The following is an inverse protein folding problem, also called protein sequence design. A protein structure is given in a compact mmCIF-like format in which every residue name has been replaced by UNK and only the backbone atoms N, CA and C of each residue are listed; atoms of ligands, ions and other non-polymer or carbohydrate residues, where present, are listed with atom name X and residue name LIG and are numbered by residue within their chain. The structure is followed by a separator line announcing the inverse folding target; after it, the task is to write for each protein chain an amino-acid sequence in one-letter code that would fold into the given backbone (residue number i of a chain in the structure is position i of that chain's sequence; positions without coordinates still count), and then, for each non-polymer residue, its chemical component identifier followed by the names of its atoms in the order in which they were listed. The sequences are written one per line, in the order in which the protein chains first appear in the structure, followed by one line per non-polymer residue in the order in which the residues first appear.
data_IF_110984792795
#
_entry.id   IF_110984792795
#
_cell.length_a   1.000
_cell.length_b   1.000
_cell.length_c   1.000
_cell.angle_alpha   90.00
_cell.angle_beta   90.00
_cell.angle_gamma   90.00
#
_symmetry.space_group_name_H-M   'P 1'
#
loop_
_entity.id
_entity.type
_entity.pdbx_description
1 polymer ?
#
# COMPACT_ATOMS: atom_id res chain seq x y z
N UNK A 1 -19.22 30.64 22.72
CA UNK A 1 -19.40 31.02 21.75
C UNK A 1 -18.32 31.53 20.68
N UNK A 2 -17.65 30.50 20.02
CA UNK A 2 -17.27 31.74 18.61
C UNK A 2 -16.78 30.83 17.10
N UNK A 3 -17.82 31.02 16.56
CA UNK A 3 -17.10 31.40 15.23
C UNK A 3 -16.49 30.68 14.11
N UNK A 4 -17.20 29.30 13.62
CA UNK A 4 -16.34 28.90 12.93
C UNK A 4 -17.44 28.03 12.22
N UNK A 5 -18.75 28.10 12.23
CA UNK A 5 -20.12 27.73 11.87
C UNK A 5 -21.23 28.30 11.13
N UNK A 6 -20.52 29.11 9.90
CA UNK A 6 -20.92 30.21 9.22
C UNK A 6 -20.79 30.35 7.64
N UNK A 7 -20.06 29.37 6.76
CA UNK A 7 -20.09 29.23 5.82
C UNK A 7 -20.25 28.00 4.77
N UNK A 8 -22.00 27.71 4.38
CA UNK A 8 -21.54 26.83 3.11
C UNK A 8 -23.10 26.28 2.91
N UNK A 9 -24.29 27.10 3.59
CA UNK A 9 -25.41 27.06 2.43
C UNK A 9 -26.22 28.72 1.85
N UNK A 10 -25.06 28.80 0.52
CA UNK A 10 -26.10 29.36 -0.57
C UNK A 10 -24.50 29.52 -2.24
N UNK A 11 -25.21 28.72 -2.89
CA UNK A 11 -24.89 27.64 -3.87
C UNK A 11 -25.49 27.03 -4.92
N UNK A 12 -26.49 27.11 -4.72
CA UNK A 12 -27.59 26.09 -5.92
C UNK A 12 -28.58 26.93 -6.72
N UNK A 13 -28.40 27.99 -6.91
CA UNK A 13 -29.33 28.78 -8.08
C UNK A 13 -28.42 30.05 -8.75
N UNK A 14 -27.75 28.70 -9.88
CA UNK A 14 -27.46 29.41 -11.08
C UNK A 14 -26.84 28.40 -11.75
N UNK A 15 -27.03 27.06 -11.86
CA UNK A 15 -26.11 26.28 -12.71
C UNK A 15 -27.80 25.15 -13.74
N UNK A 16 -28.33 26.00 -14.27
CA UNK A 16 -29.87 25.33 -14.97
C UNK A 16 -29.67 25.95 -16.44
N UNK A 17 -28.78 26.96 -17.07
CA UNK A 17 -29.27 27.33 -18.36
C UNK A 17 -27.66 27.60 -19.17
N UNK A 18 -26.89 26.11 -18.65
CA UNK A 18 -25.65 26.12 -20.00
C UNK A 18 -25.76 24.88 -20.63
N UNK A 19 -26.10 24.21 -20.37
CA UNK A 19 -26.66 23.08 -21.60
C UNK A 19 -27.24 22.63 -23.14
N UNK A 20 -28.00 23.71 -23.04
CA UNK A 20 -28.82 24.03 -24.69
C UNK A 20 -27.97 24.92 -25.51
N UNK A 21 -27.15 24.54 -26.23
CA UNK A 21 -26.62 25.43 -26.89
C UNK A 21 -24.96 25.24 -27.72
N UNK A 22 -24.81 24.18 -28.00
CA UNK A 22 -23.41 23.64 -28.95
C UNK A 22 -23.95 22.02 -29.94
N UNK A 23 -24.93 22.69 -30.84
CA UNK A 23 -25.01 21.51 -31.47
C UNK A 23 -26.01 21.86 -32.87
N UNK A 24 -25.38 22.99 -33.26
CA UNK A 24 -26.30 23.58 -34.38
C UNK A 24 -25.24 24.65 -35.65
N UNK A 25 -24.11 24.34 -35.27
CA UNK A 25 -23.80 25.18 -36.43
C UNK A 25 -22.24 24.63 -36.97
N UNK A 26 -22.25 23.48 -37.67
CA UNK A 26 -20.99 22.41 -38.16
C UNK A 26 -21.28 21.94 -39.63
N UNK A 27 -22.52 22.66 -39.95
CA UNK A 27 -22.80 22.69 -41.43
C UNK A 27 -22.56 23.44 -42.37
N UNK A 28 -21.82 23.82 -42.71
CA UNK A 28 -21.68 24.30 -43.94
C UNK A 28 -20.46 25.61 -44.67
N UNK A 29 -19.32 24.80 -44.89
CA UNK A 29 -18.46 25.71 -45.85
C UNK A 29 -17.37 24.26 -46.24
N UNK A 30 -17.33 24.09 -47.43
CA UNK A 30 -16.12 23.35 -47.54
C UNK A 30 -15.21 23.88 -48.67
N UNK A 31 -14.14 24.67 -47.77
CA UNK A 31 -12.66 25.11 -48.62
C UNK A 31 -11.32 25.54 -47.61
N UNK A 32 -11.13 24.89 -46.78
CA UNK A 32 -8.79 25.41 -46.95
C UNK A 32 -8.34 24.80 -46.19
N UNK A 33 -7.53 24.02 -46.95
CA UNK A 33 -6.49 23.58 -46.30
C UNK A 33 -5.33 24.12 -45.65
N UNK A 34 -5.02 23.82 -44.20
CA UNK A 34 -3.73 23.37 -43.77
C UNK A 34 -2.83 24.84 -43.16
N UNK A 35 -2.46 25.03 -41.76
CA UNK A 35 -1.83 25.07 -40.90
C UNK A 35 -2.13 25.61 -39.74
N UNK A 36 -1.44 25.06 -38.60
CA UNK A 36 -1.23 26.26 -37.28
C UNK A 36 -2.08 25.14 -35.91
N UNK A 37 -1.56 25.18 -35.28
CA UNK A 37 -2.17 24.90 -33.61
C UNK A 37 -3.15 23.52 -33.55
N UNK A 38 -2.41 22.87 -32.81
CA UNK A 38 -3.30 22.17 -31.47
C UNK A 38 -3.49 22.57 -30.08
N UNK A 39 -4.39 24.03 -30.61
CA UNK A 39 -5.26 24.02 -29.52
C UNK A 39 -5.57 23.15 -27.83
N UNK A 40 -4.73 22.43 -27.51
CA UNK A 40 -5.24 21.49 -26.57
C UNK A 40 -6.40 22.12 -25.48
N UNK A 41 -7.57 22.00 -25.97
CA UNK A 41 -8.53 22.05 -25.30
C UNK A 41 -8.34 21.65 -23.76
N UNK A 42 -8.11 23.08 -22.82
CA UNK A 42 -8.16 23.11 -21.37
C UNK A 42 -8.96 22.14 -21.39
N UNK A 43 -9.50 21.07 -20.90
CA UNK A 43 -10.68 20.95 -19.96
C UNK A 43 -10.12 20.82 -18.55
N UNK A 44 -11.11 21.74 -18.33
CA UNK A 44 -10.30 21.77 -15.97
C UNK A 44 -10.95 20.60 -15.29
N UNK A 45 -9.22 19.94 -15.31
CA UNK A 45 -9.80 18.59 -14.34
C UNK A 45 -10.53 19.75 -13.40
N UNK A 46 -12.27 19.59 -12.77
CA UNK A 46 -12.47 19.40 -11.78
C UNK A 46 -11.71 18.54 -10.81
N UNK A 47 -10.74 19.18 -9.89
CA UNK A 47 -10.65 18.41 -8.97
C UNK A 47 -11.82 17.95 -7.82
N UNK A 48 -12.06 16.84 -7.87
CA UNK A 48 -13.22 16.11 -6.98
C UNK A 48 -12.34 16.55 -5.40
N UNK A 49 -13.99 16.87 -4.45
CA UNK A 49 -13.80 17.30 -3.54
C UNK A 49 -13.41 15.73 -2.25
N UNK A 50 -12.49 16.40 -1.42
CA UNK A 50 -12.37 15.01 -0.40
C UNK A 50 -13.79 14.14 -0.41
N UNK A 51 -14.15 12.85 0.09
CA UNK A 51 -15.09 12.56 0.46
C UNK A 51 -15.10 12.69 1.96
N UNK A 52 -14.01 12.33 2.61
CA UNK A 52 -13.85 12.95 3.77
C UNK A 52 -12.33 13.42 3.91
N UNK A 53 -12.11 14.08 5.11
CA UNK A 53 -10.87 14.78 5.24
C UNK A 53 -10.62 14.26 6.86
N UNK A 54 -9.63 13.51 7.82
CA UNK A 54 -9.31 13.82 8.69
C UNK A 54 -7.76 14.32 8.85
N UNK A 55 -7.24 14.80 9.70
CA UNK A 55 -5.88 14.57 10.10
C UNK A 55 -5.42 13.83 10.49
N UNK A 56 -4.12 13.47 9.61
CA UNK A 56 -3.35 12.06 9.94
C UNK A 56 -2.64 11.78 10.82
N UNK A 57 -2.51 12.43 11.70
CA UNK A 57 -1.67 12.86 12.42
C UNK A 57 -2.57 12.72 13.96
N UNK A 58 -3.69 12.85 13.84
CA UNK A 58 -4.47 12.44 14.80
C UNK A 58 -5.48 10.82 14.74
N UNK A 59 -5.14 9.76 13.84
CA UNK A 59 -5.76 8.64 13.59
C UNK A 59 -5.09 8.17 14.82
N UNK A 60 -6.21 7.44 15.59
CA UNK A 60 -5.72 6.67 16.89
C UNK A 60 -5.55 5.04 16.49
N UNK A 61 -6.78 4.59 15.30
CA UNK A 61 -7.10 3.42 15.28
C UNK A 61 -7.83 3.58 13.85
N UNK A 62 -7.85 1.98 12.99
CA UNK A 62 -8.21 1.97 12.13
C UNK A 62 -8.74 0.46 12.20
N UNK A 63 -10.25 0.34 12.36
CA UNK A 63 -11.17 -0.88 12.36
C UNK A 63 -11.39 -1.44 11.09
N UNK A 64 -11.10 -2.71 10.44
CA UNK A 64 -11.59 -3.07 9.40
C UNK A 64 -12.71 -4.58 9.55
N UNK A 65 -13.84 -4.27 9.10
CA UNK A 65 -14.49 -5.38 9.13
C UNK A 65 -14.78 -6.05 7.52
N UNK A 66 -14.21 -7.16 7.39
CA UNK A 66 -14.19 -7.74 5.78
C UNK A 66 -14.65 -8.97 6.18
N UNK A 67 -14.54 -10.10 4.81
CA UNK A 67 -14.29 -11.51 4.83
C UNK A 67 -13.44 -12.08 5.24
N UNK A 68 -12.44 -11.28 4.99
CA UNK A 68 -11.24 -12.27 5.06
C UNK A 68 -10.31 -12.32 6.82
N UNK A 69 -11.26 -11.97 7.43
CA UNK A 69 -11.55 -12.24 9.21
C UNK A 69 -11.08 -10.91 9.83
N UNK A 70 -10.90 -9.85 8.97
CA UNK A 70 -11.22 -8.20 9.30
C UNK A 70 -9.51 -8.29 10.46
N UNK A 71 -9.42 -6.83 11.06
CA UNK A 71 -8.18 -6.63 11.68
C UNK A 71 -8.38 -4.83 11.71
N UNK A 72 -7.14 -4.43 13.06
CA UNK A 72 -7.12 -3.26 13.35
C UNK A 72 -6.28 -2.78 13.34
N UNK A 73 -5.70 -0.99 12.54
CA UNK A 73 -4.84 -0.68 12.94
C UNK A 73 -4.55 -0.09 14.27
N UNK A 74 -3.58 0.22 14.85
CA UNK A 74 -3.04 0.81 16.26
C UNK A 74 -2.24 2.04 16.02
N UNK A 75 -2.44 3.16 16.67
CA UNK A 75 -1.35 4.11 16.27
C UNK A 75 -0.26 3.55 17.94
N UNK A 76 0.95 3.29 18.18
CA UNK A 76 2.43 3.24 18.69
C UNK A 76 2.61 5.04 19.08
N UNK A 77 2.73 5.23 18.27
CA UNK A 77 3.39 6.65 18.70
C UNK A 77 2.48 8.12 17.74
N UNK A 78 2.14 8.75 18.39
CA UNK A 78 1.79 10.10 17.84
C UNK A 78 2.65 10.74 16.96
N UNK A 79 2.53 11.54 15.65
CA UNK A 79 2.73 11.93 14.60
C UNK A 79 3.86 13.21 15.73
N UNK A 80 4.89 13.76 15.18
CA UNK A 80 5.74 14.51 16.37
C UNK A 80 6.96 15.85 15.51
N UNK A 81 6.35 16.97 15.30
CA UNK A 81 7.76 17.83 14.25
C UNK A 81 7.51 16.84 12.70
N UNK A 82 8.88 16.44 12.05
CA UNK A 82 8.72 15.91 11.27
C UNK A 82 8.22 14.64 11.09
N UNK A 83 8.48 14.15 12.02
CA UNK A 83 8.43 12.90 12.28
C UNK A 83 6.42 11.90 12.20
N UNK A 84 6.27 11.21 11.10
CA UNK A 84 4.95 10.49 11.16
C UNK A 84 4.71 9.55 12.19
N UNK A 85 3.39 9.51 12.52
CA UNK A 85 2.74 8.68 13.38
C UNK A 85 3.00 7.06 12.97
N UNK A 86 3.68 6.40 14.15
CA UNK A 86 3.99 4.99 13.90
C UNK A 86 2.86 3.65 13.70
N UNK A 87 2.01 3.73 12.99
CA UNK A 87 0.93 2.47 13.86
C UNK A 87 1.47 0.78 13.71
N UNK A 88 0.65 -0.21 14.83
CA UNK A 88 0.98 -1.62 13.78
C UNK A 88 -0.45 -2.19 14.23
N UNK A 89 -0.36 -3.29 13.94
CA UNK A 89 -1.70 -4.22 13.74
C UNK A 89 -1.81 -5.34 14.71
N UNK A 90 -3.27 -5.13 15.41
CA UNK A 90 -3.45 -5.63 16.73
C UNK A 90 -3.55 -7.43 15.73
N UNK A 91 -2.60 -8.27 16.73
CA UNK A 91 -2.37 -9.63 16.80
C UNK A 91 -1.32 -10.03 16.10
N UNK A 92 -0.28 -9.41 15.73
CA UNK A 92 0.61 -9.17 14.76
C UNK A 92 1.99 -9.04 15.93
N UNK A 93 1.85 -8.78 16.84
CA UNK A 93 2.96 -8.11 18.14
C UNK A 93 3.91 -9.51 18.00
N UNK A 94 5.30 -8.96 18.04
CA UNK A 94 6.56 -9.13 17.77
C UNK A 94 6.86 -9.95 16.48
N UNK A 95 5.59 -10.04 15.51
CA UNK A 95 6.26 -10.03 13.93
C UNK A 95 6.84 -8.27 13.65
N UNK A 96 7.48 -9.29 12.61
CA UNK A 96 8.00 -7.97 11.57
C UNK A 96 6.91 -7.64 10.43
N UNK A 97 6.50 -6.02 10.55
CA UNK A 97 5.93 -5.78 9.74
C UNK A 97 6.68 -5.02 8.24
N UNK A 98 6.26 -5.21 7.23
CA UNK A 98 6.38 -4.56 6.27
C UNK A 98 6.18 -3.05 5.78
N UNK A 99 7.29 -2.23 6.61
CA UNK A 99 6.82 -0.86 7.11
C UNK A 99 6.16 0.17 6.12
N UNK A 100 6.82 -0.62 4.66
CA UNK A 100 5.90 0.66 3.23
C UNK A 100 4.23 0.16 3.44
N UNK A 101 4.27 -0.97 3.64
CA UNK A 101 2.45 -1.47 3.87
C UNK A 101 1.70 -0.66 4.81
N UNK A 102 2.29 -0.82 6.17
CA UNK A 102 1.86 -0.04 6.76
C UNK A 102 1.62 1.60 6.99
N UNK A 103 2.39 2.19 6.75
CA UNK A 103 2.62 3.61 6.71
C UNK A 103 1.81 3.93 5.19
N UNK A 104 1.91 3.00 4.01
CA UNK A 104 1.11 3.64 3.09
C UNK A 104 -0.66 3.45 3.87
N UNK A 105 -1.31 2.01 4.29
CA UNK A 105 -2.17 2.55 4.92
C UNK A 105 -2.83 3.29 6.15
N UNK A 106 -1.89 4.03 6.62
CA UNK A 106 -2.57 5.60 7.28
C UNK A 106 -2.40 6.44 6.44
N UNK A 107 -1.57 6.37 5.25
CA UNK A 107 -2.07 7.44 4.48
C UNK A 107 -3.42 7.30 3.72
N UNK A 108 -3.40 6.27 3.38
CA UNK A 108 -5.00 5.83 2.74
C UNK A 108 -6.13 6.46 3.52
N UNK A 109 -5.89 6.28 4.77
CA UNK A 109 -7.39 6.68 5.79
C UNK A 109 -7.16 7.84 5.83
N UNK A 110 -6.33 8.75 5.70
CA UNK A 110 -6.35 10.21 5.91
C UNK A 110 -7.73 10.72 5.31
N UNK A 111 -7.34 10.79 4.25
CA UNK A 111 -8.58 11.20 2.76
C UNK A 111 -8.91 10.00 1.90
N UNK A 112 -9.78 10.15 1.69
CA UNK A 112 -9.82 9.95 0.31
C UNK A 112 -10.85 10.80 -0.96
N UNK A 113 -10.06 10.60 -1.98
CA UNK A 113 -10.46 11.31 -2.99
C UNK A 113 -11.23 10.96 -4.03
N UNK A 114 -12.37 10.88 -4.25
CA UNK A 114 -13.16 10.41 -5.28
C UNK A 114 -12.87 10.00 -6.84
N UNK A 115 -12.74 9.54 -7.46
CA UNK A 115 -12.77 9.61 -9.01
C UNK A 115 -13.79 10.20 -10.02
N UNK A 116 -15.13 9.63 -9.55
CA UNK A 116 -16.09 9.97 -10.19
C UNK A 116 -17.38 10.34 -8.59
N UNK A 117 -18.55 11.18 -9.16
CA UNK A 117 -19.68 11.03 -8.15
C UNK A 117 -20.49 9.91 -8.89
N UNK A 118 -21.07 9.06 -8.32
CA UNK A 118 -21.74 8.04 -9.61
C UNK A 118 -23.06 8.22 -9.05
N UNK A 119 -24.22 8.29 -8.01
CA UNK A 119 -24.94 7.73 -7.81
C UNK A 119 -25.48 9.06 -6.11
N UNK A 120 -25.74 10.25 -6.38
CA UNK A 120 -25.85 10.70 -5.26
C UNK A 120 -27.18 10.28 -4.10
N UNK A 121 -28.38 9.66 -4.91
CA UNK A 121 -29.35 8.96 -4.38
C UNK A 121 -29.92 7.87 -4.83
N UNK A 122 -28.92 6.55 -4.63
CA UNK A 122 -29.38 5.27 -5.18
C UNK A 122 -30.50 4.58 -4.62
N UNK A 123 -31.24 4.44 -5.20
CA UNK A 123 -32.10 3.43 -5.14
C UNK A 123 -31.90 1.77 -4.32
N UNK A 124 -30.97 2.04 -5.07
CA UNK A 124 -30.61 0.49 -4.30
C UNK A 124 -29.12 0.14 -4.47
N UNK A 125 -28.55 -0.17 -3.30
CA UNK A 125 -27.00 -0.09 -2.86
C UNK A 125 -26.48 -1.12 -3.09
N UNK A 126 -27.28 -2.44 -3.59
CA UNK A 126 -26.30 -4.08 -3.47
C UNK A 126 -26.55 -3.87 -5.63
N UNK A 127 -26.44 -3.03 -6.17
CA UNK A 127 -26.26 -3.02 -7.36
C UNK A 127 -24.38 -2.44 -7.21
N UNK A 128 -24.45 -1.89 -6.61
CA UNK A 128 -22.83 -1.14 -5.82
C UNK A 128 -21.99 -2.53 -4.77
N UNK A 129 -23.30 -3.25 -4.57
CA UNK A 129 -22.19 -3.87 -3.50
C UNK A 129 -22.31 -3.70 -2.07
N UNK A 130 -22.73 -2.50 -1.89
CA UNK A 130 -23.10 -1.29 -0.70
C UNK A 130 -23.80 -1.85 0.20
N UNK A 131 -24.77 -2.69 -0.02
CA UNK A 131 -25.85 -3.34 1.04
C UNK A 131 -24.99 -4.12 1.55
N UNK A 132 -24.18 -4.88 1.14
CA UNK A 132 -22.89 -5.78 1.74
C UNK A 132 -21.51 -5.84 1.82
N UNK A 133 -21.35 -4.80 1.97
CA UNK A 133 -19.75 -4.33 1.88
C UNK A 133 -18.69 -5.25 1.46
N UNK A 134 -17.49 -5.60 0.84
CA UNK A 134 -16.41 -6.36 0.79
C UNK A 134 -15.62 -5.75 2.57
N UNK A 135 -15.95 -4.55 2.48
CA UNK A 135 -15.00 -3.91 3.50
C UNK A 135 -15.97 -2.99 4.47
N UNK A 136 -15.62 -2.70 5.38
CA UNK A 136 -16.26 -1.50 6.45
C UNK A 136 -15.20 -1.32 7.35
N UNK A 137 -14.88 0.12 7.38
CA UNK A 137 -13.27 0.95 7.97
C UNK A 137 -14.17 2.17 8.85
N UNK A 138 -13.45 1.68 9.81
CA UNK A 138 -13.39 2.50 10.62
C UNK A 138 -12.82 3.34 11.27
N UNK A 139 -12.37 4.74 11.01
CA UNK A 139 -11.51 5.32 11.51
C UNK A 139 -11.70 6.58 12.57
N UNK A 140 -10.66 6.31 13.73
CA UNK A 140 -11.11 6.50 15.01
C UNK A 140 -9.70 8.23 14.78
N UNK A 141 -10.21 8.77 15.40
CA UNK A 141 -9.55 10.25 15.49
C UNK A 141 -9.22 10.52 16.92
N UNK A 142 -8.37 11.26 17.72
CA UNK A 142 -8.12 12.03 18.66
C UNK A 142 -8.85 12.62 18.99
N UNK A 143 -9.54 12.81 20.51
CA UNK A 143 -10.41 13.77 21.05
C UNK A 143 -12.22 13.73 20.46
N UNK A 144 -13.27 13.14 22.04
CA UNK A 144 -14.23 13.08 21.87
C UNK A 144 -15.05 14.02 20.67
N UNK A 145 -14.70 14.87 20.07
CA UNK A 145 -15.46 16.00 19.14
C UNK A 145 -14.81 15.67 17.58
N UNK A 146 -13.91 14.49 17.45
CA UNK A 146 -13.64 14.10 15.98
C UNK A 146 -14.08 13.59 15.06
N UNK A 147 -15.63 12.62 15.94
CA UNK A 147 -15.87 11.66 15.65
C UNK A 147 -15.32 10.47 14.94
N UNK A 148 -15.98 9.80 14.58
CA UNK A 148 -15.49 8.20 13.51
C UNK A 148 -15.98 8.84 12.17
N UNK A 149 -14.81 8.30 11.17
CA UNK A 149 -15.43 7.97 9.52
C UNK A 149 -15.54 6.80 9.32
N UNK A 150 -16.86 6.48 8.99
CA UNK A 150 -17.21 4.57 8.60
C UNK A 150 -17.46 4.72 7.00
N UNK A 151 -16.07 4.07 6.44
CA UNK A 151 -16.05 3.80 4.46
C UNK A 151 -16.81 2.64 4.68
N UNK A 152 -17.58 2.53 3.25
CA UNK A 152 -18.54 1.11 3.28
C UNK A 152 -17.97 0.90 1.55
N UNK A 153 -17.03 -0.22 1.70
CA UNK A 153 -16.18 -0.53 0.26
C UNK A 153 -17.03 -2.02 -0.54
N UNK A 154 -17.60 -1.03 -1.78
CA UNK A 154 -18.32 -1.98 -2.53
C UNK A 154 -17.62 -3.11 -3.53
N UNK A 155 -18.50 -3.96 -4.59
CA UNK A 155 -17.53 -3.90 -5.60
C UNK A 155 -16.79 -3.26 -6.72
N UNK A 156 -16.06 -4.36 -7.33
CA UNK A 156 -15.29 -3.48 -8.42
C UNK A 156 -16.44 -3.07 -9.50
N UNK A 157 -15.79 -1.41 -9.90
CA UNK A 157 -16.46 -0.96 -11.11
C UNK A 157 -16.17 -1.59 -12.70
N UNK A 158 -16.66 -1.46 -13.13
CA UNK A 158 -16.10 -2.00 -14.96
C UNK A 158 -15.06 -1.02 -15.16
N UNK A 159 -14.70 0.12 -14.74
CA UNK A 159 -13.49 0.41 -15.11
C UNK A 159 -12.28 -0.04 -14.05
N UNK A 160 -12.49 -0.77 -13.22
CA UNK A 160 -11.55 -1.24 -12.64
C UNK A 160 -11.24 -0.38 -11.04
N UNK A 161 -11.57 0.81 -11.22
CA UNK A 161 -12.23 1.62 -9.79
C UNK A 161 -13.09 0.38 -8.44
N UNK A 162 -13.10 0.69 -7.44
CA UNK A 162 -14.16 0.61 -6.42
C UNK A 162 -15.05 1.92 -6.56
N UNK A 163 -16.26 1.23 -5.98
CA UNK A 163 -17.56 1.74 -5.11
C UNK A 163 -17.71 1.99 -3.82
N UNK A 164 -17.71 3.55 -3.48
CA UNK A 164 -17.65 3.64 -1.91
C UNK A 164 -18.35 4.45 -1.28
N UNK A 165 -19.00 4.33 -0.26
CA UNK A 165 -19.84 5.94 0.29
C UNK A 165 -19.54 5.51 2.15
N UNK A 166 -19.60 6.89 2.28
CA UNK A 166 -19.76 6.85 3.51
C UNK A 166 -20.77 6.73 4.56
N UNK A 167 -20.72 5.95 5.34
CA UNK A 167 -21.80 4.98 6.18
C UNK A 167 -23.16 6.23 6.44
N UNK A 168 -22.71 7.79 6.58
CA UNK A 168 -23.57 8.84 7.09
C UNK A 168 -24.41 9.49 5.56
N UNK A 169 -23.59 9.22 4.76
CA UNK A 169 -24.17 10.03 3.23
C UNK A 169 -24.79 8.65 2.46
N UNK A 170 -25.55 9.47 1.44
CA UNK A 170 -26.13 8.27 0.17
C UNK A 170 -25.73 8.32 -0.79
N UNK A 171 -24.46 9.63 -1.27
CA UNK A 171 -24.07 9.40 -2.22
C UNK A 171 -22.43 8.31 -2.51
N UNK A 172 -22.96 7.79 -3.51
CA UNK A 172 -21.83 6.19 -4.27
C UNK A 172 -20.75 7.11 -4.96
N UNK A 173 -19.73 7.05 -4.78
CA UNK A 173 -18.42 7.35 -5.77
C UNK A 173 -17.76 6.26 -6.06
N UNK A 174 -17.03 6.43 -7.20
CA UNK A 174 -15.76 5.44 -7.39
C UNK A 174 -14.38 6.50 -6.43
N UNK A 175 -13.57 5.10 -6.27
CA UNK A 175 -12.04 5.76 -5.92
C UNK A 175 -11.04 4.47 -6.79
N UNK A 176 -9.68 4.92 -6.58
CA UNK A 176 -8.59 3.93 -7.20
C UNK A 176 -9.06 2.92 -6.64
N UNK A 177 -8.41 1.75 -6.91
CA UNK A 177 -8.25 0.56 -6.74
C UNK A 177 -7.35 0.50 -4.96
N UNK A 178 -6.09 1.07 -5.34
CA UNK A 178 -5.10 1.21 -4.89
C UNK A 178 -5.48 1.88 -3.68
N UNK A 179 -6.47 3.18 -2.85
CA UNK A 179 -6.78 3.63 -1.84
C UNK A 179 -7.13 2.43 -1.20
N UNK A 180 -8.19 1.83 -2.21
CA UNK A 180 -9.33 0.73 -0.87
C UNK A 180 -9.33 -0.88 -0.60
N UNK A 181 -8.42 -1.47 -2.18
CA UNK A 181 -8.47 -2.73 -1.70
C UNK A 181 -7.93 -3.52 -0.84
N UNK A 182 -6.95 -2.94 -0.03
CA UNK A 182 -5.85 -3.26 0.80
C UNK A 182 -6.75 -3.64 2.45
N UNK A 183 -8.18 -3.01 2.45
CA UNK A 183 -9.38 -3.21 3.74
C UNK A 183 -10.10 -4.50 3.56
N UNK A 184 -9.72 -5.21 1.65
CA UNK A 184 -10.28 -6.57 1.48
C UNK A 184 -9.62 -7.39 1.91
N UNK A 185 -8.14 -7.31 2.08
CA UNK A 185 -7.21 -8.39 2.68
C UNK A 185 -7.42 -8.94 4.21
N UNK A 186 -6.41 -9.91 4.63
CA UNK A 186 -6.13 -10.46 5.31
C UNK A 186 -5.41 -9.62 6.23
N UNK A 187 -5.37 -9.66 7.76
CA UNK A 187 -3.66 -9.02 8.21
C UNK A 187 -2.26 -9.35 8.03
N UNK A 188 -2.15 -10.58 7.87
CA UNK A 188 -0.92 -11.06 7.28
C UNK A 188 -0.52 -10.80 5.72
N UNK A 189 -1.40 -9.69 5.29
CA UNK A 189 -0.54 -9.16 4.06
C UNK A 189 0.44 -7.94 4.67
N UNK A 190 0.01 -7.50 5.61
CA UNK A 190 1.21 -6.32 6.58
C UNK A 190 2.70 -7.13 6.97
N UNK A 191 2.43 -8.46 7.01
CA UNK A 191 3.72 -8.96 7.61
C UNK A 191 4.86 -9.06 6.43
N UNK A 192 5.99 -8.89 7.15
CA UNK A 192 7.64 -8.18 6.03
C UNK A 192 7.94 -9.96 5.55
N UNK A 193 7.56 -9.68 4.30
CA UNK A 193 8.30 -11.09 3.77
C UNK A 193 10.37 -11.18 3.54
N UNK A 194 10.56 -9.97 4.27
CA UNK A 194 11.98 -10.08 4.81
C UNK A 194 12.31 -11.20 5.69
N UNK A 195 12.91 -12.27 5.27
CA UNK A 195 13.71 -13.68 6.15
C UNK A 195 14.96 -13.01 6.56
N UNK A 196 15.93 -12.20 5.38
CA UNK A 196 17.32 -11.87 5.88
C UNK A 196 17.54 -10.68 5.32
N UNK A 197 17.29 -9.25 6.06
CA UNK A 197 17.30 -8.36 5.48
C UNK A 197 18.45 -7.98 4.69
N UNK A 198 18.37 -6.72 3.78
CA UNK A 198 19.68 -6.84 2.68
C UNK A 198 20.08 -5.34 3.87
N UNK A 199 21.70 -5.61 4.57
CA UNK A 199 22.03 -4.65 4.65
C UNK A 199 22.63 -3.20 3.43
N UNK A 200 22.87 -1.85 3.70
CA UNK A 200 23.42 -1.16 2.73
C UNK A 200 24.67 -1.78 2.39
N UNK A 201 24.49 -1.32 0.94
CA UNK A 201 26.07 -1.96 0.32
C UNK A 201 27.56 -1.39 0.84
N UNK A 202 27.49 -0.38 1.43
CA UNK A 202 28.73 -0.30 2.37
C UNK A 202 28.57 -0.55 3.70
N UNK A 203 27.74 -1.48 4.22
CA UNK A 203 27.66 -2.07 5.54
C UNK A 203 27.29 -3.62 5.72
N UNK A 204 27.73 -4.22 4.73
CA UNK A 204 27.50 -5.49 4.43
C UNK A 204 28.63 -6.13 5.38
N UNK A 205 28.05 -7.10 6.13
CA UNK A 205 28.83 -7.87 6.79
C UNK A 205 29.75 -8.66 6.12
N UNK A 206 30.96 -8.54 6.55
CA UNK A 206 31.95 -9.70 6.38
C UNK A 206 31.35 -11.56 6.79
N UNK A 207 30.91 -11.88 6.00
CA UNK A 207 30.42 -13.78 6.49
C UNK A 207 31.81 -14.39 6.72
N UNK A 208 31.68 -14.71 7.82
CA UNK A 208 33.24 -15.13 8.14
C UNK A 208 33.05 -16.73 7.72
N UNK A 209 32.01 -17.80 7.50
CA UNK A 209 31.81 -19.44 7.32
C UNK A 209 30.46 -19.48 6.80
N UNK A 210 30.40 -20.34 5.77
CA UNK A 210 29.49 -20.93 5.61
C UNK A 210 29.16 -22.39 5.18
N UNK A 211 28.30 -23.21 5.98
CA UNK A 211 28.51 -24.54 5.61
C UNK A 211 27.20 -24.71 4.88
N UNK A 212 27.58 -25.66 4.41
CA UNK A 212 26.31 -26.45 3.19
C UNK A 212 26.17 -27.87 3.68
N UNK A 213 25.36 -28.57 3.96
CA UNK A 213 24.89 -29.94 4.14
C UNK A 213 23.80 -30.12 3.51
N UNK A 214 24.49 -31.18 2.38
CA UNK A 214 23.42 -32.05 1.91
C UNK A 214 23.63 -33.50 2.00
N UNK A 215 22.55 -33.99 1.67
CA UNK A 215 22.17 -35.47 2.18
C UNK A 215 23.11 -36.63 0.95
N UNK A 216 23.66 -35.72 -0.02
CA UNK A 216 24.50 -36.74 -0.62
C UNK A 216 25.87 -36.76 -0.44
N UNK A 217 26.33 -35.92 -0.14
CA UNK A 217 27.71 -35.01 0.29
C UNK A 217 27.94 -35.95 1.69
N UNK A 218 29.15 -36.94 1.76
CA UNK A 218 29.34 -37.21 3.12
C UNK A 218 30.26 -36.23 3.93
N UNK A 219 30.92 -35.09 3.27
CA UNK A 219 31.16 -33.98 4.24
C UNK A 219 30.42 -33.06 3.60
N UNK A 220 30.36 -31.46 4.97
CA UNK A 220 29.32 -30.41 3.95
C UNK A 220 30.86 -29.62 3.42
N UNK A 221 30.24 -28.85 2.46
CA UNK A 221 30.42 -27.82 1.60
C UNK A 221 31.43 -26.58 2.56
N UNK A 222 32.48 -26.13 2.99
CA UNK A 222 32.61 -25.28 3.62
C UNK A 222 33.13 -23.88 3.68
N UNK A 223 32.83 -22.84 2.95
CA UNK A 223 33.68 -21.68 2.66
C UNK A 223 34.29 -20.96 4.00
N UNK A 224 35.28 -20.69 4.47
CA UNK A 224 36.02 -19.32 5.04
C UNK A 224 36.52 -18.53 4.84
N UNK A 225 36.39 -17.31 5.29
CA UNK A 225 36.41 -15.76 4.75
C UNK A 225 38.26 -16.37 4.79
N UNK A 226 38.89 -15.34 4.26
CA UNK A 226 40.29 -15.37 4.03
C UNK A 226 40.93 -14.85 4.94
N UNK A 227 40.17 -14.09 5.32
CA UNK A 227 41.10 -13.01 6.48
C UNK A 227 41.69 -11.50 5.71
N UNK A 228 41.66 -11.42 4.13
CA UNK A 228 42.03 -10.26 3.53
C UNK A 228 40.57 -9.44 2.77
N UNK A 229 40.82 -7.67 3.61
CA UNK A 229 40.22 -7.16 2.72
C UNK A 229 40.68 -6.19 2.18
N UNK A 230 41.49 -6.93 1.03
CA UNK A 230 41.79 -6.49 -0.45
C UNK A 230 41.22 -7.18 -1.26
N UNK A 231 40.04 -6.17 -1.57
CA UNK A 231 39.49 -6.36 -3.04
C UNK A 231 40.46 -5.72 -3.87
N UNK A 232 41.37 -6.43 -3.94
CA UNK A 232 42.45 -6.03 -5.36
C UNK A 232 42.61 -7.26 -5.54
N UNK A 233 42.01 -7.39 -6.83
CA UNK A 233 42.06 -8.49 -8.12
C UNK A 233 41.12 -9.43 -8.21
N UNK A 234 41.37 -10.34 -9.04
CA UNK A 234 40.57 -11.54 -9.11
C UNK A 234 40.37 -12.74 -8.53
N UNK A 235 40.70 -12.33 -6.80
CA UNK A 235 40.37 -13.35 -6.18
C UNK A 235 39.68 -13.27 -5.58
N UNK A 236 38.93 -14.59 -4.63
CA UNK A 236 37.53 -14.54 -4.20
C UNK A 236 37.91 -14.29 -2.97
N UNK A 237 37.29 -13.78 -2.13
CA UNK A 237 37.10 -13.57 -0.27
C UNK A 237 37.20 -14.92 0.44
N UNK A 238 36.73 -15.84 -0.08
CA UNK A 238 36.61 -17.00 0.24
C UNK A 238 37.15 -18.48 -0.33
N UNK A 239 37.83 -19.06 0.65
CA UNK A 239 38.28 -20.41 -0.09
C UNK A 239 37.34 -21.67 0.74
N UNK A 240 36.94 -22.46 -0.09
CA UNK A 240 36.20 -23.91 0.13
C UNK A 240 37.50 -24.72 0.85
N UNK A 241 37.40 -25.16 2.42
CA UNK A 241 37.67 -26.04 3.03
C UNK A 241 37.57 -27.10 3.22
N UNK A 242 36.08 -27.55 3.02
CA UNK A 242 35.23 -28.84 2.58
C UNK A 242 35.08 -28.82 1.17
N UNK A 243 34.61 -30.33 0.68
CA UNK A 243 34.96 -30.95 0.75
C UNK A 243 36.65 -31.24 0.70
N UNK A 244 37.45 -30.52 -0.32
CA UNK A 244 38.78 -30.34 -0.27
C UNK A 244 38.49 -29.28 -0.36
N UNK A 245 40.04 -28.56 -0.27
CA UNK A 245 40.70 -27.01 -0.69
C UNK A 245 40.33 -26.51 -1.82
N UNK A 246 39.46 -25.69 -1.93
CA UNK A 246 39.73 -25.29 -3.75
C UNK A 246 39.36 -23.41 -3.41
N UNK A 247 40.20 -22.91 -4.13
CA UNK A 247 39.49 -21.55 -4.42
C UNK A 247 38.77 -21.07 -5.39
N UNK A 248 37.79 -20.34 -4.96
CA UNK A 248 36.53 -19.62 -5.82
C UNK A 248 36.52 -18.98 -6.47
N UNK A 249 36.18 -19.32 -7.37
CA UNK A 249 35.56 -17.87 -8.75
C UNK A 249 34.87 -17.03 -8.24
N UNK A 250 35.45 -15.60 -8.59
CA UNK A 250 34.77 -14.23 -7.33
C UNK A 250 33.18 -13.67 -8.51
N UNK A 251 33.17 -14.38 -9.35
CA UNK A 251 32.10 -13.95 -9.91
C UNK A 251 30.87 -14.82 -9.84
N UNK A 252 31.28 -15.96 -9.32
CA UNK A 252 30.13 -17.06 -9.01
C UNK A 252 29.77 -16.87 -7.75
N UNK A 253 31.08 -16.99 -6.74
CA UNK A 253 31.00 -17.41 -5.31
C UNK A 253 30.23 -15.61 -4.67
N UNK A 254 30.21 -14.37 -4.96
CA UNK A 254 29.90 -13.54 -4.37
C UNK A 254 28.43 -13.71 -4.27
N UNK A 255 27.26 -14.11 -5.26
CA UNK A 255 26.39 -14.75 -5.22
C UNK A 255 25.82 -15.99 -4.02
N UNK A 256 26.49 -16.97 -3.50
CA UNK A 256 26.44 -17.96 -2.91
C UNK A 256 26.78 -16.85 -1.49
N UNK A 257 28.23 -16.07 -1.34
CA UNK A 257 28.16 -16.04 -0.36
C UNK A 257 27.63 -14.87 0.27
N UNK A 258 27.06 -13.91 -0.26
CA UNK A 258 26.27 -12.72 0.30
C UNK A 258 24.82 -12.82 -0.49
N UNK A 259 24.44 -13.53 -1.07
CA UNK A 259 22.94 -13.60 -1.69
C UNK A 259 22.48 -14.41 -1.01
N UNK A 260 22.33 -14.56 0.51
CA UNK A 260 21.59 -15.09 1.42
C UNK A 260 21.13 -13.74 2.28
N UNK A 261 21.54 -12.19 1.91
CA UNK A 261 20.98 -11.06 2.22
C UNK A 261 20.04 -10.55 1.83
N UNK A 262 18.85 -10.34 1.75
CA UNK A 262 17.79 -9.79 0.94
C UNK A 262 16.78 -10.81 0.96
N UNK A 263 17.19 -12.05 1.24
CA UNK A 263 16.12 -13.16 1.02
C UNK A 263 14.16 -13.02 1.25
N UNK A 264 14.26 -12.57 0.30
CA UNK A 264 12.17 -12.84 0.71
C UNK A 264 11.88 -14.13 0.43
N UNK A 265 10.72 -14.38 1.47
CA UNK A 265 9.69 -15.58 1.07
C UNK A 265 8.68 -14.95 0.26
N UNK A 266 7.79 -15.93 -0.68
CA UNK A 266 7.29 -15.63 -1.48
C UNK A 266 5.87 -15.94 -1.07
N UNK A 267 5.24 -16.49 0.17
CA UNK A 267 4.21 -16.30 1.13
C UNK A 267 4.52 -16.41 2.38
N UNK A 268 3.83 -16.44 3.62
CA UNK A 268 3.86 -16.29 5.02
C UNK A 268 2.85 -17.64 5.25
N UNK A 269 3.09 -18.57 5.57
CA UNK A 269 2.39 -20.13 6.08
C UNK A 269 1.92 -19.98 7.19
N UNK A 270 2.46 -19.80 8.23
CA UNK A 270 2.54 -19.59 9.77
C UNK A 270 3.23 -18.77 10.48
N UNK A 271 2.72 -17.43 11.37
CA UNK A 271 3.08 -16.69 11.78
C UNK A 271 4.30 -17.10 13.26
N UNK A 272 3.63 -17.99 13.86
CA UNK A 272 4.58 -18.82 14.93
C UNK A 272 4.10 -19.70 14.79
N UNK A 273 4.35 -20.98 13.97
CA UNK A 273 4.44 -22.56 13.95
C UNK A 273 4.56 -23.21 14.79
N UNK A 274 4.13 -23.62 15.16
CA UNK A 274 4.00 -25.20 15.96
C UNK A 274 5.29 -25.78 16.70
N UNK A 275 6.17 -26.12 16.93
CA UNK A 275 6.98 -27.37 16.89
C UNK A 275 6.77 -28.73 16.23
N UNK A 276 5.25 -28.65 16.27
CA UNK A 276 4.44 -29.82 14.88
C UNK A 276 4.56 -29.70 13.95
N UNK A 277 4.30 -28.24 13.52
CA UNK A 277 3.99 -27.82 12.29
C UNK A 277 5.84 -27.32 11.48
N UNK A 278 6.54 -27.01 12.29
CA UNK A 278 7.88 -27.36 12.07
C UNK A 278 8.73 -28.74 11.61
N UNK A 279 7.81 -30.04 12.38
CA UNK A 279 8.59 -31.02 12.10
C UNK A 279 8.14 -31.87 10.74
N UNK A 280 7.85 -31.33 9.81
CA UNK A 280 7.23 -31.65 8.50
C UNK A 280 8.80 -31.82 7.53
#
# INVERSE_FOLDING_TARGET
MSSSVKYLIAGVTAVALLTGGIIAMNLTDPSKKQAEDSEVSDTAEETAEAIYTGASDDIVSIEVKNDAGGYTFVRKTKAAGEAQAVFTVEGLDGVVLDSNLVDGFAVQAKELVPDKVIDENPADLSVYGLDKPKAEVTVTYDGDSAGKAVILVGNDSPGGSIYVKTRDADTVYTVPSSFVKSYTYEKEYFVSKSVLEKPADDKMPVVKKITIERPDLEKPIVLEYTGENESGGTSATHVMTSPVKAYLDVSKSADITHGLFGLTAETVLSLSPSKEELAV
#
